data_IF_787170492968
#
_entry.id   IF_787170492968
#
_cell.length_a   1.000
_cell.length_b   1.000
_cell.length_c   1.000
_cell.angle_alpha   90.00
_cell.angle_beta   90.00
_cell.angle_gamma   90.00
#
_symmetry.space_group_name_H-M   'P 1'
#
loop_
_entity.id
_entity.type
_entity.pdbx_description
1 polymer ?
#
# COMPACT_ATOMS: atom_id res chain seq x y z
N UNK A 1 9.99 0.15 79.22
CA UNK A 1 9.91 -1.11 78.58
C UNK A 1 8.36 -1.31 77.31
N UNK A 2 8.64 -0.70 76.34
CA UNK A 2 7.92 -0.36 75.15
C UNK A 2 8.39 -0.34 74.14
N UNK A 3 9.14 -1.81 73.39
CA UNK A 3 9.42 -1.46 72.09
C UNK A 3 8.13 -0.96 71.01
N UNK A 4 8.39 0.02 70.45
CA UNK A 4 7.91 0.47 68.76
C UNK A 4 8.94 0.86 67.84
N UNK A 5 8.26 0.27 66.27
CA UNK A 5 8.74 0.20 65.57
C UNK A 5 9.44 1.78 64.62
N UNK A 6 10.23 1.47 64.27
CA UNK A 6 10.88 2.10 63.28
C UNK A 6 10.02 1.55 61.62
N UNK A 7 9.93 2.22 61.04
CA UNK A 7 8.88 2.26 59.41
C UNK A 7 9.81 3.23 58.79
N UNK A 8 10.77 2.74 58.10
CA UNK A 8 11.15 3.53 56.95
C UNK A 8 9.99 3.40 55.77
N UNK A 9 9.68 4.51 55.22
CA UNK A 9 8.92 4.94 54.40
C UNK A 9 10.33 4.76 53.28
N UNK A 10 10.31 4.03 52.43
CA UNK A 10 11.23 4.21 51.20
C UNK A 10 9.85 4.31 50.11
N UNK A 11 9.31 5.42 49.69
CA UNK A 11 8.74 5.57 48.52
C UNK A 11 9.35 5.78 47.37
N UNK A 12 9.27 4.89 46.38
CA UNK A 12 9.87 4.47 45.27
C UNK A 12 8.87 5.23 44.55
N UNK A 13 9.66 6.14 43.93
CA UNK A 13 9.05 7.43 42.62
C UNK A 13 8.93 6.05 41.31
N UNK A 14 7.69 5.76 41.46
CA UNK A 14 7.21 5.21 39.65
C UNK A 14 7.49 5.69 38.86
N UNK A 15 8.69 6.09 38.34
CA UNK A 15 8.52 6.57 37.00
C UNK A 15 7.96 5.70 35.35
N UNK A 16 6.51 6.07 35.47
CA UNK A 16 5.71 5.76 34.40
C UNK A 16 6.35 6.51 33.02
N UNK A 17 6.98 5.99 32.48
CA UNK A 17 7.82 6.06 31.12
C UNK A 17 6.53 6.05 30.58
N UNK A 18 5.46 6.71 29.98
CA UNK A 18 4.51 6.60 29.04
C UNK A 18 5.16 6.24 27.73
N UNK A 19 5.10 5.32 27.09
CA UNK A 19 6.00 4.93 26.06
C UNK A 19 5.23 5.63 24.73
N UNK A 20 5.31 6.91 24.13
CA UNK A 20 4.75 7.45 23.06
C UNK A 20 4.87 7.01 21.71
N UNK A 21 3.54 6.17 21.12
CA UNK A 21 4.19 5.56 20.15
C UNK A 21 3.80 6.67 19.25
N UNK A 22 5.12 6.73 18.62
CA UNK A 22 4.72 7.89 17.38
C UNK A 22 4.44 7.18 15.86
N UNK A 23 2.98 7.96 16.00
CA UNK A 23 2.45 6.78 14.67
C UNK A 23 2.75 6.83 13.62
N UNK A 24 3.13 6.49 13.08
CA UNK A 24 3.44 6.57 11.70
C UNK A 24 2.45 7.29 10.46
N UNK A 25 2.77 8.39 9.78
CA UNK A 25 1.92 9.23 8.99
C UNK A 25 1.47 8.03 7.85
N UNK A 26 0.08 7.93 7.62
CA UNK A 26 0.11 7.78 6.18
C UNK A 26 -0.09 8.28 5.08
N UNK A 27 0.79 7.30 3.61
CA UNK A 27 0.79 8.53 2.78
C UNK A 27 -0.15 7.40 1.26
N UNK A 28 -0.72 8.94 0.71
CA UNK A 28 -1.61 8.00 -0.29
C UNK A 28 -1.15 8.31 -1.62
N UNK A 29 -0.74 7.53 -2.68
CA UNK A 29 -0.19 7.63 -3.98
C UNK A 29 -1.28 7.04 -4.74
N UNK A 30 -1.46 8.31 -5.85
CA UNK A 30 -2.04 7.50 -6.85
C UNK A 30 -1.59 7.80 -8.08
N UNK A 31 -1.83 6.49 -8.95
CA UNK A 31 -1.44 6.26 -10.30
C UNK A 31 -2.41 6.16 -11.36
N UNK A 32 -2.17 6.99 -12.25
CA UNK A 32 -2.76 6.67 -13.35
C UNK A 32 -2.03 5.31 -14.17
N UNK A 33 -2.95 4.10 -14.57
CA UNK A 33 -2.15 3.00 -15.24
C UNK A 33 -3.11 2.63 -16.68
N UNK A 34 -2.71 1.81 -17.40
CA UNK A 34 -3.07 0.94 -18.58
C UNK A 34 -4.23 0.35 -18.42
N UNK A 35 -4.52 0.25 -17.47
CA UNK A 35 -5.59 -0.87 -17.38
C UNK A 35 -6.95 -0.10 -16.68
N UNK A 36 -6.60 0.82 -15.98
CA UNK A 36 -7.74 2.09 -15.11
C UNK A 36 -6.34 2.57 -13.54
N UNK A 37 -7.76 3.41 -12.90
CA UNK A 37 -6.81 4.15 -12.03
C UNK A 37 -6.38 2.87 -10.98
N UNK A 38 -4.73 3.44 -9.95
CA UNK A 38 -4.69 2.83 -9.05
C UNK A 38 -4.54 3.76 -8.03
N UNK A 39 -5.11 3.58 -6.56
CA UNK A 39 -4.52 4.11 -5.37
C UNK A 39 -3.96 3.25 -4.04
N UNK A 40 -3.17 3.90 -3.36
CA UNK A 40 -2.41 2.85 -2.97
C UNK A 40 -1.89 4.16 -1.48
N UNK A 41 -2.28 3.35 0.15
CA UNK A 41 -2.56 4.06 0.89
C UNK A 41 -1.12 2.71 1.75
N UNK A 42 -0.06 3.88 1.96
CA UNK A 42 0.52 3.47 3.16
C UNK A 42 1.21 3.62 4.28
N UNK A 43 1.02 2.64 4.98
CA UNK A 43 1.61 3.25 6.65
C UNK A 43 2.25 2.79 7.15
N UNK A 44 3.60 2.74 7.78
CA UNK A 44 4.55 1.92 7.86
C UNK A 44 4.91 0.93 6.82
N UNK A 45 5.06 -0.38 6.76
CA UNK A 45 5.05 -1.47 5.73
C UNK A 45 3.77 -1.63 5.43
N UNK A 46 2.63 -1.43 6.02
CA UNK A 46 1.35 -1.96 5.52
C UNK A 46 0.82 -0.91 4.31
N UNK A 47 0.39 -1.75 3.25
CA UNK A 47 0.08 -0.89 2.16
C UNK A 47 -1.69 -1.81 1.81
N UNK A 48 -2.67 -0.62 1.51
CA UNK A 48 -3.81 -0.87 1.41
C UNK A 48 -4.05 -0.28 0.09
N UNK A 49 -4.84 -1.00 -0.89
CA UNK A 49 -5.26 -0.09 -2.23
C UNK A 49 -6.61 -0.41 -2.65
N UNK A 50 -6.81 0.30 -3.84
CA UNK A 50 -7.82 0.14 -4.49
C UNK A 50 -7.80 0.39 -6.05
N UNK A 51 -8.32 -0.32 -7.21
CA UNK A 51 -8.15 -0.10 -8.24
C UNK A 51 -9.39 -0.23 -9.06
N UNK A 52 -9.55 0.54 -10.29
CA UNK A 52 -10.28 0.09 -10.80
C UNK A 52 -10.04 -0.50 -12.58
N UNK A 53 -10.46 -2.14 -12.84
CA UNK A 53 -10.09 -2.36 -14.38
C UNK A 53 -11.50 -1.40 -15.02
N UNK A 54 -10.97 -1.58 -16.01
CA UNK A 54 -11.74 -0.73 -17.02
C UNK A 54 -11.41 -1.96 -18.46
N UNK A 55 -12.18 -2.63 -18.45
CA UNK A 55 -12.06 -3.43 -19.72
C UNK A 55 -13.42 -3.37 -20.50
N UNK A 56 -13.53 -2.50 -21.46
CA UNK A 56 -14.76 -2.21 -22.10
C UNK A 56 -15.40 -3.48 -22.41
N UNK A 57 -16.66 -3.33 -22.09
CA UNK A 57 -17.40 -2.69 -21.33
C UNK A 57 -17.90 -2.71 -19.81
N UNK A 58 -17.01 -3.44 -19.02
CA UNK A 58 -17.09 -4.27 -18.14
C UNK A 58 -15.91 -2.89 -17.36
N UNK A 59 -16.38 -2.72 -15.98
CA UNK A 59 -15.86 -2.30 -14.97
C UNK A 59 -15.78 -3.03 -13.73
N UNK A 60 -14.26 -3.25 -13.35
CA UNK A 60 -14.37 -3.92 -11.91
C UNK A 60 -13.17 -3.19 -10.94
N UNK A 61 -13.86 -3.32 -10.02
CA UNK A 61 -13.31 -2.65 -8.89
C UNK A 61 -12.48 -3.91 -7.87
N UNK A 62 -11.07 -3.53 -7.51
CA UNK A 62 -11.16 -4.43 -6.50
C UNK A 62 -9.87 -4.18 -5.76
N UNK A 63 -9.68 -4.68 -4.79
CA UNK A 63 -8.38 -4.17 -3.41
C UNK A 63 -7.42 -4.82 -4.05
N UNK A 64 -6.37 -4.11 -3.22
CA UNK A 64 -5.04 -4.24 -2.86
C UNK A 64 -4.61 -4.73 -1.48
N UNK A 65 -4.11 -5.55 -1.01
CA UNK A 65 -3.50 -5.66 0.55
C UNK A 65 -2.13 -6.10 0.66
N UNK A 66 -0.77 -5.60 1.06
CA UNK A 66 0.14 -5.89 1.20
C UNK A 66 0.92 -5.26 1.94
N UNK A 67 2.13 -4.92 1.65
CA UNK A 67 3.87 -5.16 2.61
C UNK A 67 4.68 -4.59 1.77
N UNK A 68 4.69 -3.55 1.97
CA UNK A 68 6.39 -2.51 0.99
C UNK A 68 7.39 -2.64 1.82
N UNK A 69 8.10 -3.25 1.31
CA UNK A 69 10.05 -3.66 1.68
C UNK A 69 10.70 -2.98 0.86
N UNK A 70 11.85 -1.92 0.66
CA UNK A 70 12.68 -1.66 -0.67
C UNK A 70 12.36 -1.59 -1.47
N UNK A 71 11.20 -1.25 -2.04
CA UNK A 71 10.35 -0.74 -3.57
C UNK A 71 9.67 -1.81 -4.06
N UNK A 72 9.92 -3.17 -3.21
CA UNK A 72 8.62 -4.02 -3.18
C UNK A 72 7.01 -4.27 -2.67
N UNK A 73 6.43 -3.84 -3.05
CA UNK A 73 5.10 -3.94 -2.27
C UNK A 73 4.63 -5.37 -2.73
N UNK A 74 4.68 -6.83 -1.76
CA UNK A 74 3.90 -8.31 -1.87
C UNK A 74 2.85 -7.70 -1.44
N UNK A 75 1.81 -8.54 -2.12
CA UNK A 75 0.66 -8.59 -1.32
C UNK A 75 -0.47 -9.38 -2.25
N UNK A 76 -2.25 -9.33 -2.06
CA UNK A 76 -2.98 -9.96 -2.47
C UNK A 76 -3.99 -8.83 -3.27
N UNK A 77 -4.53 -9.09 -4.27
CA UNK A 77 -5.86 -8.74 -5.44
C UNK A 77 -6.78 -9.04 -5.13
N UNK A 78 -7.77 -8.55 -5.32
CA UNK A 78 -9.56 -9.09 -4.90
C UNK A 78 -10.72 -8.69 -5.63
N UNK A 79 -10.69 -8.99 -6.79
CA UNK A 79 -11.72 -8.41 -7.20
C UNK A 79 -13.11 -9.26 -7.57
N UNK A 80 -14.18 -9.25 -8.16
CA UNK A 80 -15.21 -9.48 -8.79
C UNK A 80 -14.55 -10.73 -9.83
N UNK A 81 -13.78 -10.68 -10.43
CA UNK A 81 -13.11 -12.29 -10.99
C UNK A 81 -12.65 -13.29 -10.45
N UNK A 82 -12.12 -12.57 -9.10
CA UNK A 82 -11.52 -13.49 -8.13
C UNK A 82 -10.11 -12.89 -7.67
N UNK A 83 -8.83 -13.64 -6.53
CA UNK A 83 -8.51 -12.84 -6.10
C UNK A 83 -6.89 -13.78 -6.66
N UNK A 84 -6.10 -13.43 -6.35
CA UNK A 84 -4.50 -13.76 -6.28
C UNK A 84 -3.39 -12.98 -5.75
N UNK A 85 -2.21 -13.22 -6.17
CA UNK A 85 -0.89 -12.10 -5.45
C UNK A 85 -0.87 -11.51 -6.68
N UNK A 86 -0.23 -10.19 -6.02
CA UNK A 86 0.14 -9.22 -6.60
C UNK A 86 1.42 -8.91 -6.37
N UNK A 87 2.92 -8.22 -7.08
CA UNK A 87 3.69 -8.07 -6.78
C UNK A 87 4.26 -6.48 -7.55
N UNK A 88 4.19 -5.10 -6.80
CA UNK A 88 4.09 -3.86 -7.32
C UNK A 88 6.04 -3.98 -7.10
N UNK A 89 6.76 -3.34 -8.08
CA UNK A 89 8.29 -2.67 -8.03
C UNK A 89 8.01 -1.61 -8.70
N UNK A 90 8.09 -0.25 -7.70
CA UNK A 90 8.29 0.91 -7.64
C UNK A 90 10.06 1.42 -8.02
N UNK A 91 10.21 3.00 -8.82
CA UNK A 91 11.49 3.39 -9.04
C UNK A 91 11.51 3.93 -7.80
N UNK A 92 12.76 4.49 -7.67
CA UNK A 92 13.29 4.67 -6.29
C UNK A 92 12.39 6.15 -5.57
N UNK A 93 11.99 6.64 -6.56
CA UNK A 93 10.88 7.72 -6.39
C UNK A 93 9.97 7.65 -6.14
N UNK A 94 8.90 6.61 -6.40
CA UNK A 94 7.69 6.19 -6.17
C UNK A 94 6.88 6.91 -7.46
N UNK A 95 7.29 7.56 -8.36
CA UNK A 95 6.36 7.49 -9.43
C UNK A 95 6.22 7.06 -10.29
N UNK A 96 6.75 5.81 -10.99
CA UNK A 96 6.32 4.72 -11.25
C UNK A 96 6.52 3.20 -11.03
N UNK A 97 5.44 2.15 -11.18
CA UNK A 97 6.00 1.09 -10.71
C UNK A 97 5.57 0.34 -12.02
N UNK A 98 5.96 -1.54 -12.25
CA UNK A 98 5.66 -2.25 -12.92
C UNK A 98 4.93 -3.59 -11.82
N UNK A 99 4.05 -4.15 -12.31
CA UNK A 99 3.44 -4.83 -11.21
C UNK A 99 3.19 -6.04 -12.37
N UNK A 100 3.07 -7.57 -11.35
CA UNK A 100 3.30 -9.07 -12.09
C UNK A 100 1.74 -9.69 -10.83
N UNK A 101 1.10 -9.98 -12.12
CA UNK A 101 0.00 -10.96 -11.09
C UNK A 101 -0.11 -12.18 -11.32
N UNK A 102 -0.71 -12.65 -10.65
CA UNK A 102 -1.67 -14.42 -10.92
C UNK A 102 -3.09 -14.39 -10.39
N UNK A 103 -3.31 -15.60 -10.59
CA UNK A 103 -4.92 -15.69 -10.19
C UNK A 103 -4.36 -16.69 -9.39
N UNK A 104 -5.44 -16.95 -8.33
CA UNK A 104 -4.86 -18.18 -7.04
C UNK A 104 -5.46 -19.03 -7.45
N UNK A 105 -6.06 -19.81 -8.63
CA UNK A 105 -6.42 -20.71 -8.65
C UNK A 105 -5.55 -21.11 -10.08
N UNK A 106 -4.73 -20.63 -10.37
CA UNK A 106 -3.33 -20.47 -11.50
C UNK A 106 -2.42 -19.80 -11.03
N UNK A 107 -1.69 -20.72 -10.16
CA UNK A 107 -0.57 -19.64 -9.52
C UNK A 107 0.84 -19.83 -10.05
N UNK A 108 1.15 -20.92 -11.52
CA UNK A 108 1.95 -21.00 -12.41
C UNK A 108 2.02 -20.16 -13.91
N UNK A 109 0.98 -19.18 -13.46
CA UNK A 109 0.69 -18.07 -14.44
C UNK A 109 0.61 -16.87 -14.13
N UNK A 110 1.64 -16.23 -14.48
CA UNK A 110 2.09 -14.70 -14.22
C UNK A 110 1.67 -13.69 -15.17
N UNK A 111 1.14 -12.47 -14.90
CA UNK A 111 0.82 -11.67 -16.34
C UNK A 111 1.65 -10.22 -15.29
N UNK A 112 1.84 -9.51 -16.87
CA UNK A 112 2.13 -8.19 -16.20
C UNK A 112 2.06 -6.90 -17.08
N UNK A 113 0.73 -6.81 -17.13
CA UNK A 113 0.41 -5.43 -18.05
C UNK A 113 0.04 -4.05 -17.33
N UNK A 114 0.25 -4.10 -15.98
CA UNK A 114 -0.13 -3.43 -15.28
C UNK A 114 1.20 -2.55 -14.85
N UNK A 115 1.17 -1.48 -15.65
CA UNK A 115 2.23 -0.24 -15.59
C UNK A 115 1.63 1.10 -14.86
N UNK A 116 2.39 1.83 -13.88
CA UNK A 116 1.87 2.46 -13.53
C UNK A 116 2.31 4.35 -13.16
N UNK A 117 2.12 5.29 -13.55
CA UNK A 117 2.83 6.52 -13.12
C UNK A 117 1.85 7.32 -12.52
N UNK A 118 2.68 8.02 -11.34
CA UNK A 118 1.89 9.21 -10.60
C UNK A 118 1.43 9.53 -11.11
N UNK A 119 -0.07 10.09 -10.32
CA UNK A 119 -1.21 10.98 -11.17
C UNK A 119 -0.49 12.35 -11.75
N UNK A 120 0.48 13.20 -10.08
CA UNK A 120 1.09 14.20 -10.62
C UNK A 120 2.25 14.46 -11.39
N UNK A 121 2.63 13.40 -11.93
CA UNK A 121 3.94 12.96 -12.69
C UNK A 121 3.19 12.43 -14.49
N UNK A 122 1.93 12.24 -15.01
CA UNK A 122 1.62 11.32 -16.07
C UNK A 122 1.71 12.49 -17.26
N UNK A 123 1.72 13.75 -16.93
CA UNK A 123 1.41 15.23 -17.62
C UNK A 123 3.18 15.16 -18.14
N UNK A 124 4.31 14.48 -17.46
CA UNK A 124 5.57 14.57 -17.82
C UNK A 124 5.73 13.64 -18.94
N UNK A 125 4.64 13.18 -19.44
CA UNK A 125 5.03 11.93 -20.41
C UNK A 125 4.68 11.94 -21.55
N UNK A 126 5.53 11.76 -22.51
CA UNK A 126 5.04 12.13 -24.23
C UNK A 126 3.43 11.62 -24.74
N UNK A 127 2.81 12.27 -25.13
CA UNK A 127 1.70 12.53 -25.61
C UNK A 127 0.82 11.08 -25.95
N UNK A 128 1.31 10.38 -27.18
CA UNK A 128 1.20 8.91 -27.42
C UNK A 128 1.18 8.38 -26.20
N UNK A 129 2.32 8.00 -25.43
CA UNK A 129 2.39 7.03 -24.03
C UNK A 129 0.84 7.99 -23.24
N UNK A 130 0.86 8.96 -22.69
CA UNK A 130 -0.08 9.39 -21.53
C UNK A 130 -1.70 9.03 -22.38
N UNK A 131 -1.67 9.04 -23.80
CA UNK A 131 -3.07 8.64 -24.05
C UNK A 131 -3.50 7.33 -23.67
N UNK A 132 -2.21 6.23 -23.57
CA UNK A 132 -2.52 4.77 -22.71
C UNK A 132 -2.59 4.48 -21.59
N UNK A 133 -3.11 5.79 -20.52
CA UNK A 133 -3.35 5.57 -19.16
C UNK A 133 -4.52 6.37 -18.99
N UNK A 134 -5.24 5.42 -17.89
CA UNK A 134 -6.17 6.18 -17.14
C UNK A 134 -6.30 6.29 -15.93
N UNK A 135 -6.73 7.66 -15.46
CA UNK A 135 -6.68 8.12 -14.30
C UNK A 135 -7.94 8.48 -13.18
N UNK A 136 -8.65 8.11 -13.76
CA UNK A 136 -10.07 8.48 -13.90
C UNK A 136 -11.09 7.50 -13.06
N UNK A 137 -11.74 7.62 -12.06
CA UNK A 137 -12.50 6.45 -11.58
C UNK A 137 -14.36 6.78 -11.71
N UNK A 138 -14.22 6.73 -13.54
CA UNK A 138 -15.52 6.78 -13.75
C UNK A 138 -15.75 5.61 -14.45
#
# INVERSE_FOLDING_TARGET
MKMLFLVLLVGSSGYQVAAQTKSTPAQTLQFCTSVGPVELTIKGDSVTGRYLLTVTPDRKRGIIKGTLHQGLLTGTWDDPDGVGRIVFGFDSDRTRFIAIYNQARNSSEWYNEWKGVLKANVFTLPEAQRRTFSCEWK
#
